data_IF_838340485891
#
_entry.id   IF_838340485891
#
_cell.length_a   1.000
_cell.length_b   1.000
_cell.length_c   1.000
_cell.angle_alpha   90.00
_cell.angle_beta   90.00
_cell.angle_gamma   90.00
#
_symmetry.space_group_name_H-M   'P 1'
#
loop_
_entity.id
_entity.type
_entity.pdbx_description
1 polymer ?
#
# COMPACT_ATOMS: atom_id res chain seq x y z
N UNK A 1 -33.48 -12.20 4.84
CA UNK A 1 -32.52 -11.36 5.87
C UNK A 1 -31.12 -12.13 5.47
N UNK A 2 -30.47 -10.76 4.59
CA UNK A 2 -28.79 -10.63 3.98
C UNK A 2 -28.26 -11.73 3.52
N UNK A 3 -28.09 -11.92 2.71
CA UNK A 3 -26.84 -12.68 1.84
C UNK A 3 -25.90 -11.77 1.11
N UNK A 4 -25.72 -10.63 2.12
CA UNK A 4 -25.19 -9.07 1.88
C UNK A 4 -23.70 -9.19 1.79
N UNK A 5 -22.98 -10.51 2.13
CA UNK A 5 -21.17 -10.22 2.80
C UNK A 5 -20.26 -11.13 1.32
N UNK A 6 -21.26 -11.60 0.30
CA UNK A 6 -20.03 -12.04 -0.93
C UNK A 6 -19.89 -11.31 -1.53
N UNK A 7 -21.42 -10.28 -2.11
CA UNK A 7 -21.42 -9.49 -3.36
C UNK A 7 -20.58 -8.41 -3.05
N UNK A 8 -20.25 -7.73 -2.10
CA UNK A 8 -19.50 -6.61 -1.77
C UNK A 8 -17.75 -6.71 -2.25
N UNK A 9 -17.15 -7.91 -2.30
CA UNK A 9 -16.04 -8.04 -2.47
C UNK A 9 -15.70 -8.32 -3.88
N UNK A 10 -16.61 -8.84 -4.55
CA UNK A 10 -17.30 -9.27 -5.82
C UNK A 10 -17.16 -8.04 -6.96
N UNK A 11 -17.89 -6.82 -6.40
CA UNK A 11 -18.35 -5.69 -6.82
C UNK A 11 -16.88 -5.09 -7.27
N UNK A 12 -16.28 -5.07 -5.80
CA UNK A 12 -15.02 -3.79 -5.54
C UNK A 12 -13.99 -4.49 -6.56
N UNK A 13 -13.73 -6.00 -6.93
CA UNK A 13 -12.69 -6.08 -8.04
C UNK A 13 -13.01 -5.71 -8.93
N UNK A 14 -14.41 -5.71 -9.62
CA UNK A 14 -15.09 -5.57 -10.81
C UNK A 14 -14.97 -4.02 -11.27
N UNK A 15 -15.12 -3.36 -9.79
CA UNK A 15 -15.31 -1.61 -10.62
C UNK A 15 -13.51 -1.12 -9.65
N UNK A 16 -12.62 -2.10 -9.75
CA UNK A 16 -12.02 -1.22 -9.20
C UNK A 16 -11.28 -0.07 -9.68
N UNK A 17 -10.95 0.34 -10.60
CA UNK A 17 -10.55 1.58 -11.54
C UNK A 17 -11.70 2.52 -11.42
N UNK A 18 -12.51 2.33 -11.13
CA UNK A 18 -13.68 3.54 -10.88
C UNK A 18 -13.88 4.05 -9.24
N UNK A 19 -13.71 2.99 -8.13
CA UNK A 19 -13.72 3.12 -6.99
C UNK A 19 -11.99 4.05 -7.01
N UNK A 20 -11.21 3.84 -7.29
CA UNK A 20 -9.90 4.14 -7.30
C UNK A 20 -9.52 5.86 -7.55
N UNK A 21 -10.59 5.94 -8.89
CA UNK A 21 -10.72 7.17 -9.38
C UNK A 21 -11.56 8.08 -8.49
N UNK A 22 -12.70 7.37 -8.06
CA UNK A 22 -13.81 8.12 -7.46
C UNK A 22 -12.86 9.10 -5.56
N UNK A 23 -12.31 8.18 -5.54
CA UNK A 23 -11.41 8.25 -4.23
C UNK A 23 -10.03 9.43 -4.72
N UNK A 24 -9.73 9.35 -5.87
CA UNK A 24 -8.88 10.54 -6.07
C UNK A 24 -7.11 10.14 -5.68
N UNK A 25 -7.65 8.80 -6.10
CA UNK A 25 -6.20 8.51 -5.83
C UNK A 25 -5.53 8.00 -7.71
N UNK A 26 -4.25 7.82 -8.17
CA UNK A 26 -3.40 7.56 -8.91
C UNK A 26 -2.90 5.89 -8.92
N UNK A 27 -3.21 4.92 -9.62
CA UNK A 27 -2.85 3.77 -9.53
C UNK A 27 -1.08 4.09 -10.49
N UNK A 28 0.33 3.24 -9.02
CA UNK A 28 1.22 3.42 -9.45
C UNK A 28 1.84 1.89 -10.08
N UNK A 29 2.04 1.95 -10.90
CA UNK A 29 2.69 0.41 -11.82
C UNK A 29 3.96 0.08 -10.99
N UNK A 30 3.90 -1.28 -10.96
CA UNK A 30 5.29 -2.17 -11.04
C UNK A 30 5.95 -2.10 -11.83
N UNK A 31 7.72 -1.34 -11.67
CA UNK A 31 8.48 -1.66 -12.61
C UNK A 31 9.66 -3.00 -12.32
N UNK A 32 10.31 -3.26 -13.66
CA UNK A 32 11.46 -3.97 -13.13
C UNK A 32 12.60 -3.54 -11.98
N UNK A 33 12.70 -1.87 -11.95
CA UNK A 33 13.25 -1.09 -11.01
C UNK A 33 13.16 -1.43 -9.40
N UNK A 34 11.20 -1.78 -9.37
CA UNK A 34 10.71 -2.31 -8.03
C UNK A 34 11.58 -3.31 -7.21
N UNK A 35 11.14 -4.24 -8.15
CA UNK A 35 11.67 -5.52 -8.12
C UNK A 35 12.92 -5.91 -8.17
N UNK A 36 13.60 -5.54 -8.79
CA UNK A 36 15.16 -5.75 -8.75
C UNK A 36 15.36 -4.98 -7.10
N UNK A 37 14.71 -3.93 -6.48
CA UNK A 37 15.39 -2.91 -5.76
C UNK A 37 14.55 -4.05 -4.26
N UNK A 38 13.18 -4.84 -4.26
CA UNK A 38 12.44 -5.23 -3.60
C UNK A 38 13.65 -6.78 -3.34
N UNK A 39 13.92 -7.23 -4.49
CA UNK A 39 14.70 -8.21 -4.29
C UNK A 39 16.63 -8.21 -3.57
N UNK A 40 16.77 -7.17 -3.02
CA UNK A 40 18.28 -6.51 -2.58
C UNK A 40 18.01 -6.40 -1.30
N UNK A 41 17.03 -6.68 -0.69
CA UNK A 41 16.66 -6.72 0.86
C UNK A 41 17.03 -8.24 1.43
N UNK A 42 18.03 -8.13 2.23
CA UNK A 42 18.29 -9.66 3.24
C UNK A 42 17.07 -10.28 3.61
N UNK A 43 17.20 -11.38 4.15
CA UNK A 43 16.60 -11.94 4.61
C UNK A 43 15.66 -11.86 5.84
N UNK A 44 15.79 -10.98 6.40
CA UNK A 44 15.42 -10.38 7.73
C UNK A 44 14.12 -10.23 7.70
N UNK A 45 13.55 -9.40 6.16
CA UNK A 45 12.45 -8.25 5.82
C UNK A 45 11.17 -9.55 5.28
N UNK A 46 10.92 -10.80 5.55
CA UNK A 46 10.12 -11.89 4.91
C UNK A 46 9.11 -11.69 3.83
N UNK A 47 8.52 -10.53 4.21
CA UNK A 47 7.54 -10.39 3.42
C UNK A 47 7.31 -9.47 1.81
N UNK A 48 7.09 -10.80 0.98
CA UNK A 48 7.24 -10.01 -0.36
C UNK A 48 6.56 -8.80 -1.21
N UNK A 49 5.20 -8.50 -0.31
CA UNK A 49 4.75 -7.34 -0.58
C UNK A 49 5.36 -5.98 -0.11
N UNK A 50 5.69 -6.29 1.19
CA UNK A 50 6.53 -5.09 1.95
C UNK A 50 7.70 -4.76 1.56
N UNK A 51 8.73 -5.51 0.93
CA UNK A 51 9.39 -5.40 0.24
C UNK A 51 9.33 -4.17 -1.02
N UNK A 52 8.52 -4.82 -1.38
CA UNK A 52 8.03 -4.37 -3.21
C UNK A 52 7.23 -2.81 -2.21
N UNK A 53 6.39 -2.67 -1.28
CA UNK A 53 6.31 -1.65 -1.31
C UNK A 53 6.69 -0.61 -0.83
N UNK A 54 7.91 -0.86 0.12
CA UNK A 54 8.73 -0.32 0.31
C UNK A 54 10.13 0.13 -0.61
N UNK A 55 10.39 -0.49 -1.78
CA UNK A 55 11.11 -0.81 -3.02
C UNK A 55 10.62 0.44 -3.85
N UNK A 56 9.29 0.51 -4.25
CA UNK A 56 8.38 1.20 -4.94
C UNK A 56 8.45 2.35 -4.22
N UNK A 57 8.39 2.93 -3.07
CA UNK A 57 8.69 4.16 -2.69
C UNK A 57 9.62 4.67 -2.43
N UNK A 58 11.01 3.76 -2.43
CA UNK A 58 12.08 4.45 -2.52
C UNK A 58 12.77 4.80 -3.61
N UNK A 59 12.20 3.78 -4.74
CA UNK A 59 12.80 4.15 -6.15
C UNK A 59 11.53 5.30 -6.88
N UNK A 60 10.33 5.81 -6.35
CA UNK A 60 9.76 6.82 -7.06
C UNK A 60 10.05 8.02 -6.06
N UNK A 61 10.45 8.13 -5.29
CA UNK A 61 10.93 9.46 -4.14
C UNK A 61 9.75 9.50 -3.15
N UNK A 62 8.81 8.46 -2.64
CA UNK A 62 7.53 8.76 -1.94
C UNK A 62 7.04 8.23 -0.46
N UNK A 63 6.75 8.75 0.12
CA UNK A 63 6.24 8.41 1.55
C UNK A 63 5.12 7.32 1.61
N UNK A 64 5.07 6.37 2.43
CA UNK A 64 4.57 5.34 2.64
C UNK A 64 3.63 6.05 3.74
N UNK A 65 1.71 5.87 3.88
CA UNK A 65 1.17 5.63 4.64
C UNK A 65 0.75 4.49 5.00
N UNK A 66 1.72 4.26 6.61
CA UNK A 66 0.82 2.66 7.22
C UNK A 66 1.62 2.93 8.66
N UNK A 67 0.45 2.30 9.11
CA UNK A 67 0.55 1.83 10.89
C UNK A 67 1.92 0.60 10.46
N UNK A 68 2.29 0.31 10.00
CA UNK A 68 3.47 -0.66 9.91
C UNK A 68 4.68 -0.15 10.40
N UNK A 69 5.58 -0.32 11.57
CA UNK A 69 6.88 0.21 11.62
C UNK A 69 7.89 -0.49 11.00
N UNK A 70 7.52 -2.09 10.24
CA UNK A 70 8.61 -2.72 9.96
C UNK A 70 9.11 -2.07 8.33
N UNK A 71 7.73 -1.11 7.80
CA UNK A 71 8.39 -0.68 6.79
C UNK A 71 9.29 0.47 6.82
N UNK A 72 9.62 1.29 8.10
CA UNK A 72 10.53 2.09 8.21
C UNK A 72 12.43 1.21 8.55
N UNK A 73 12.04 0.30 8.63
CA UNK A 73 12.99 -0.35 8.93
C UNK A 73 13.84 -0.71 7.51
N UNK A 74 13.07 -1.04 6.21
CA UNK A 74 13.28 -1.00 5.11
C UNK A 74 13.91 -0.01 4.21
N UNK A 75 14.28 1.31 5.13
CA UNK A 75 14.64 2.44 5.09
C UNK A 75 13.59 3.76 4.10
N UNK A 76 12.37 3.05 3.89
CA UNK A 76 11.49 3.54 3.30
C UNK A 76 10.60 4.94 4.65
N UNK A 77 10.46 5.89 3.76
CA UNK A 77 9.90 7.03 5.03
C UNK A 77 8.40 6.93 4.89
N UNK A 78 8.15 6.71 6.32
CA UNK A 78 6.73 6.25 6.75
C UNK A 78 6.31 7.19 7.32
N UNK A 79 4.67 7.22 7.42
CA UNK A 79 3.76 8.28 8.29
C UNK A 79 2.66 7.25 8.22
N UNK A 80 2.21 7.94 9.90
CA UNK A 80 0.93 7.45 10.49
C UNK A 80 -0.03 8.42 11.04
N UNK A 81 -0.79 9.31 10.51
CA UNK A 81 -1.18 10.50 11.16
C UNK A 81 -2.54 9.63 11.58
N UNK A 82 -2.60 9.87 12.80
CA UNK A 82 -3.91 9.38 13.77
C UNK A 82 -4.67 11.14 13.98
N UNK A 83 -5.19 12.06 13.49
CA UNK A 83 -5.65 12.94 13.38
C UNK A 83 -6.71 12.16 14.40
N UNK A 84 -6.93 12.05 15.08
CA UNK A 84 -7.93 12.20 16.38
C UNK A 84 -9.37 12.87 15.81
N UNK A 85 -9.70 12.14 15.23
CA UNK A 85 -11.44 13.45 15.03
C UNK A 85 -11.87 14.24 16.01
N UNK A 86 -12.05 15.61 15.68
CA UNK A 86 -12.22 16.65 16.78
C UNK A 86 -13.39 16.01 16.74
N UNK A 87 -13.58 15.60 18.58
CA UNK A 87 -14.82 15.67 19.27
C UNK A 87 -15.38 16.67 19.70
N UNK A 88 -16.29 17.31 18.66
CA UNK A 88 -17.90 18.31 18.47
C UNK A 88 -17.10 19.87 18.51
#
# INVERSE_FOLDING_TARGET
MTADGQDEKSSLVSAFDEVIAAAGFDLLPLSAMHAIRAGSYGPEHRDPFDRMLAAQAMVEGLTLVSNDRWLKGMGAEVVWILTARPTD
#
